data_IF_081021664360
#
_entry.id   IF_081021664360
#
_cell.length_a   1.000
_cell.length_b   1.000
_cell.length_c   1.000
_cell.angle_alpha   90.00
_cell.angle_beta   90.00
_cell.angle_gamma   90.00
#
_symmetry.space_group_name_H-M   'P 1'
#
loop_
_entity.id
_entity.type
_entity.pdbx_description
1 polymer ?
#
# COMPACT_ATOMS: atom_id res chain seq x y z
N UNK A 1 -1.06 4.86 13.11
CA UNK A 1 -0.91 4.65 11.90
C UNK A 1 0.35 5.33 11.38
N UNK A 2 1.00 6.63 11.55
CA UNK A 2 2.21 6.38 11.26
C UNK A 2 3.26 5.63 11.36
N UNK A 3 3.41 5.47 12.73
CA UNK A 3 4.30 4.15 13.28
C UNK A 3 4.40 2.87 12.38
N UNK A 4 2.89 2.32 12.45
CA UNK A 4 2.50 0.97 11.89
C UNK A 4 3.13 1.29 10.42
N UNK A 5 2.68 1.74 9.58
CA UNK A 5 3.12 2.20 8.30
C UNK A 5 4.96 2.32 8.27
N UNK A 6 5.59 2.84 9.30
CA UNK A 6 6.91 2.52 9.24
C UNK A 6 7.66 1.25 9.50
N UNK A 7 6.83 0.47 10.53
CA UNK A 7 7.01 -0.39 10.61
C UNK A 7 7.88 -1.41 9.79
N UNK A 8 6.84 -1.03 8.15
CA UNK A 8 6.16 -1.88 7.29
C UNK A 8 6.85 -1.54 5.87
N UNK A 9 8.03 -0.55 6.17
CA UNK A 9 8.54 -0.27 5.18
C UNK A 9 8.50 1.61 4.44
N UNK A 10 6.82 1.72 5.29
CA UNK A 10 6.37 3.33 4.11
C UNK A 10 7.60 4.55 4.84
N UNK A 11 7.59 5.13 4.05
CA UNK A 11 8.21 6.61 3.58
C UNK A 11 7.20 7.45 3.40
N UNK A 12 7.92 8.78 3.85
CA UNK A 12 6.79 10.02 3.92
C UNK A 12 7.20 10.30 2.10
N UNK A 13 6.22 10.74 1.44
CA UNK A 13 6.17 11.55 -0.05
C UNK A 13 7.05 12.94 -0.22
N UNK A 14 7.80 12.52 -1.09
CA UNK A 14 8.86 13.92 -0.93
C UNK A 14 7.94 15.48 -1.21
N UNK A 15 6.95 15.09 -1.81
CA UNK A 15 5.94 16.06 -2.35
C UNK A 15 5.42 16.40 -1.15
N UNK A 16 4.62 15.52 -0.23
CA UNK A 16 3.56 15.62 0.50
C UNK A 16 4.18 15.07 1.75
N UNK A 17 3.73 15.69 2.73
CA UNK A 17 4.16 14.95 4.03
C UNK A 17 2.88 14.54 4.64
N UNK A 18 1.68 14.82 3.99
CA UNK A 18 0.37 13.92 4.32
C UNK A 18 0.12 12.73 3.74
N UNK A 19 1.29 12.14 3.02
CA UNK A 19 1.15 10.83 2.10
C UNK A 19 2.52 9.58 2.77
N UNK A 20 2.12 9.02 3.01
CA UNK A 20 3.18 7.91 2.93
C UNK A 20 3.23 6.97 2.47
N UNK A 21 4.19 6.21 1.34
CA UNK A 21 4.06 5.46 0.40
C UNK A 21 5.34 4.43 0.63
N UNK A 22 5.26 3.32 -0.46
CA UNK A 22 5.91 1.80 -0.20
C UNK A 22 5.96 0.90 -1.32
N UNK A 23 6.94 0.44 -1.75
CA UNK A 23 7.02 -0.40 -2.81
C UNK A 23 7.57 -1.59 -2.73
N UNK A 24 6.40 -2.60 -3.10
CA UNK A 24 6.92 -4.08 -3.34
C UNK A 24 7.54 -4.55 -4.27
N UNK A 25 8.22 -5.46 -4.29
CA UNK A 25 8.67 -5.55 -5.94
C UNK A 25 8.60 -7.06 -6.16
N UNK A 26 8.63 -7.86 -7.13
CA UNK A 26 7.79 -8.97 -7.51
C UNK A 26 7.73 -9.98 -6.39
N UNK A 27 8.82 -10.73 -5.24
CA UNK A 27 9.04 -11.67 -4.37
C UNK A 27 7.91 -11.30 -3.60
N UNK A 28 7.90 -10.10 -3.12
CA UNK A 28 7.14 -9.72 -1.57
C UNK A 28 5.63 -8.85 -2.11
N UNK A 29 5.38 -8.67 -3.34
CA UNK A 29 4.18 -7.53 -3.65
C UNK A 29 2.97 -9.17 -3.91
N UNK A 30 3.07 -10.21 -3.58
CA UNK A 30 2.13 -11.05 -3.86
C UNK A 30 1.12 -11.47 -3.33
N UNK A 31 1.65 -11.44 -2.03
CA UNK A 31 1.31 -11.80 -0.63
C UNK A 31 0.14 -10.53 0.52
N UNK A 32 0.66 -9.44 -0.52
CA UNK A 32 0.13 -8.39 -0.57
C UNK A 32 -1.03 -8.04 -1.33
N UNK A 33 -0.81 -8.00 -2.40
CA UNK A 33 -2.38 -7.95 -3.48
C UNK A 33 -3.22 -9.36 -2.91
N UNK A 34 -3.01 -10.96 -2.13
CA UNK A 34 -3.54 -11.57 -2.09
C UNK A 34 -4.50 -10.72 -0.63
N UNK A 35 -3.85 -10.75 0.17
CA UNK A 35 -4.44 -10.34 1.06
C UNK A 35 -5.54 -9.30 1.36
N UNK A 36 -5.03 -8.29 0.23
CA UNK A 36 -6.03 -7.27 -0.03
C UNK A 36 -7.25 -7.59 -0.90
N UNK A 37 -7.25 -8.96 -1.69
CA UNK A 37 -8.44 -9.54 -2.95
C UNK A 37 -8.07 -8.96 -4.06
N UNK A 38 -6.83 -8.01 -4.63
CA UNK A 38 -6.48 -7.70 -6.02
C UNK A 38 -6.22 -8.99 -6.54
N UNK A 39 -6.51 -9.42 -7.34
CA UNK A 39 -5.99 -10.05 -9.08
C UNK A 39 -4.59 -9.42 -9.20
N UNK A 40 -3.42 -10.30 -8.76
CA UNK A 40 -2.17 -9.09 -9.14
C UNK A 40 -1.73 -10.07 -10.53
N UNK A 41 -0.97 -9.23 -11.28
CA UNK A 41 -0.25 -9.96 -12.61
C UNK A 41 0.69 -8.85 -12.75
N UNK A 42 1.49 -8.01 -12.16
CA UNK A 42 2.04 -6.74 -12.46
C UNK A 42 3.67 -7.41 -11.32
N UNK A 43 4.99 -6.99 -11.44
CA UNK A 43 5.66 -6.82 -11.25
C UNK A 43 5.72 -5.83 -9.72
N UNK A 44 5.09 -4.90 -10.16
CA UNK A 44 5.46 -4.02 -8.62
C UNK A 44 4.27 -3.45 -7.99
N UNK A 45 4.43 -3.39 -6.76
CA UNK A 45 3.13 -2.46 -6.35
C UNK A 45 3.45 -1.81 -5.65
N UNK A 46 3.20 -0.23 -5.93
CA UNK A 46 2.87 0.97 -5.36
C UNK A 46 1.51 1.29 -4.46
N UNK A 47 2.21 1.60 -2.91
CA UNK A 47 1.13 1.98 -2.11
C UNK A 47 1.32 3.16 -1.30
N UNK A 48 0.25 4.13 -1.64
CA UNK A 48 0.22 5.14 -0.86
C UNK A 48 -1.10 5.28 -0.02
N UNK A 49 -0.63 5.92 1.13
CA UNK A 49 -1.96 6.57 2.54
C UNK A 49 -1.75 7.56 2.43
N UNK A 50 -2.49 8.40 2.56
CA UNK A 50 -3.21 9.71 2.74
C UNK A 50 -3.73 9.43 4.78
N UNK A 51 -2.57 10.50 5.19
CA UNK A 51 -2.62 10.64 6.37
C UNK A 51 -3.94 11.50 7.00
N UNK A 52 -4.36 12.25 6.52
CA UNK A 52 -5.42 12.91 6.47
C UNK A 52 -6.94 12.48 6.50
N UNK A 53 -6.75 11.46 5.64
CA UNK A 53 -8.48 10.78 4.48
C UNK A 53 -8.45 10.01 4.81
N UNK A 54 -7.12 8.90 5.35
CA UNK A 54 -6.82 7.44 5.45
C UNK A 54 -7.38 6.86 4.16
N UNK A 55 -7.47 7.90 3.06
CA UNK A 55 -7.23 7.24 1.70
C UNK A 55 -5.91 6.14 1.42
N UNK A 56 -6.51 5.01 0.83
CA UNK A 56 -5.70 4.38 0.33
C UNK A 56 -5.44 4.18 -0.88
N UNK A 57 -4.28 4.70 -1.77
CA UNK A 57 -4.25 4.54 -3.28
C UNK A 57 -2.85 3.02 -3.85
N UNK A 58 -3.71 2.37 -4.49
CA UNK A 58 -2.63 1.16 -4.78
C UNK A 58 -2.29 1.35 -6.46
N UNK A 59 -1.10 1.09 -6.51
CA UNK A 59 -0.65 1.36 -7.84
C UNK A 59 0.17 0.54 -9.02
N UNK A 60 -0.28 -0.21 -9.32
CA UNK A 60 0.19 -0.78 -10.29
C UNK A 60 0.88 -0.45 -11.81
N UNK A 61 1.78 -1.20 -12.70
CA UNK A 61 2.46 -1.22 -13.81
C UNK A 61 1.15 -0.73 -14.98
N UNK A 62 0.39 0.25 -14.48
CA UNK A 62 -0.54 0.78 -15.95
C UNK A 62 -2.24 0.59 -15.48
N UNK A 63 -2.05 0.25 -14.03
CA UNK A 63 -3.72 0.22 -12.97
C UNK A 63 -3.54 1.01 -12.09
N UNK A 64 -4.54 1.64 -11.12
CA UNK A 64 -4.94 2.08 -9.97
C UNK A 64 -5.74 1.77 -9.30
N UNK A 65 -5.64 1.24 -8.15
CA UNK A 65 -6.72 0.57 -7.78
C UNK A 65 -6.84 1.93 -6.21
N UNK A 66 -8.22 1.79 -5.67
CA UNK A 66 -9.01 3.56 -4.84
C UNK A 66 -9.67 2.76 -3.87
N UNK A 67 -10.47 1.84 -4.01
CA UNK A 67 -11.75 1.24 -3.35
C UNK A 67 -10.93 0.31 -1.78
N UNK A 68 -9.36 0.28 -1.64
CA UNK A 68 -9.47 -0.23 -0.67
C UNK A 68 -9.06 0.78 0.68
N UNK A 69 -10.01 0.19 1.62
CA UNK A 69 -9.81 0.77 2.82
C UNK A 69 -8.47 0.85 3.54
N UNK A 70 -8.13 1.52 4.98
CA UNK A 70 -6.91 1.63 5.75
C UNK A 70 -7.35 0.54 6.32
N UNK A 71 -8.41 -0.36 6.80
CA UNK A 71 -8.42 -1.29 7.76
C UNK A 71 -8.10 -2.54 7.10
N UNK A 72 -8.28 -2.37 5.88
CA UNK A 72 -8.19 -4.06 4.91
C UNK A 72 -6.32 -4.03 4.93
N UNK A 73 -6.23 -2.97 4.33
CA UNK A 73 -4.83 -2.52 3.96
C UNK A 73 -3.75 -3.54 5.70
N UNK A 74 -4.31 -2.79 6.48
CA UNK A 74 -3.43 -2.78 8.26
C UNK A 74 -3.55 -3.95 7.92
N UNK A 75 -4.94 -5.43 7.65
CA UNK A 75 -5.28 -6.50 8.03
C UNK A 75 -4.67 -7.18 7.30
N UNK A 76 -4.32 -6.91 5.92
CA UNK A 76 -3.57 -7.34 5.35
C UNK A 76 -1.50 -7.41 5.40
N UNK A 77 -1.32 -6.54 6.08
CA UNK A 77 0.19 -6.18 6.64
C UNK A 77 0.06 -7.11 8.42
N UNK A 78 -0.67 -6.85 8.48
CA UNK A 78 -0.54 -7.50 9.30
C UNK A 78 -0.45 -9.75 9.73
N UNK A 79 -1.27 -9.70 8.85
CA UNK A 79 -1.28 -11.03 8.25
C UNK A 79 -0.31 -11.89 7.97
N UNK A 80 0.55 -11.42 7.31
CA UNK A 80 2.01 -11.05 7.09
C UNK A 80 2.94 -12.77 7.45
#
# INVERSE_FOLDING_TARGET
MEEFLKEHGFEYNSNDENLMEAKWDEDDSSYLADGLGIDWEYDTLLVQVNLDTKEVVIMTDGEVFDDVDYSALQAALEGE
#
